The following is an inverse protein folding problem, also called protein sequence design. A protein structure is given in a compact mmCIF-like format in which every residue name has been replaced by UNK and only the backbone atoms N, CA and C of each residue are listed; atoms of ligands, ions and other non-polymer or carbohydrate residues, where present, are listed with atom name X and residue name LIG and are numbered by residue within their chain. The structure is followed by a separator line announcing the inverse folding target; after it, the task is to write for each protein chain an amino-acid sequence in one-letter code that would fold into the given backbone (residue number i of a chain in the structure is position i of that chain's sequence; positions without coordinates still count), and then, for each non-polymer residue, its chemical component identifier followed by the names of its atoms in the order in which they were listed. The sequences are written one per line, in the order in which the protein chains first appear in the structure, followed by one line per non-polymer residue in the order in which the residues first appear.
data_IF_744478614879
#
_entry.id   IF_744478614879
#
_cell.length_a   1.000
_cell.length_b   1.000
_cell.length_c   1.000
_cell.angle_alpha   90.00
_cell.angle_beta   90.00
_cell.angle_gamma   90.00
#
_symmetry.space_group_name_H-M   'P 1'
#
loop_
_entity.id
_entity.type
_entity.pdbx_description
1 polymer ?
#
# COMPACT_ATOMS: atom_id res chain seq x y z
N UNK A 1 20.21 -20.11 5.34
CA UNK A 1 19.00 -19.34 6.43
C UNK A 1 18.79 -18.11 5.39
N UNK A 2 17.10 -18.14 5.13
CA UNK A 2 16.98 -17.29 4.13
C UNK A 2 16.46 -15.98 5.05
N UNK A 3 17.57 -15.26 4.86
CA UNK A 3 17.68 -13.53 5.45
C UNK A 3 16.57 -12.89 4.55
N UNK A 4 15.03 -13.36 5.62
CA UNK A 4 14.12 -12.04 5.10
C UNK A 4 13.74 -11.53 4.06
N UNK A 5 13.52 -12.75 3.06
CA UNK A 5 12.36 -12.53 1.83
C UNK A 5 11.44 -11.98 2.12
N UNK A 6 10.77 -10.51 2.03
CA UNK A 6 9.51 -10.20 1.84
C UNK A 6 8.93 -10.45 0.21
N UNK A 7 7.70 -10.84 0.11
CA UNK A 7 7.02 -10.67 -1.26
C UNK A 7 5.83 -10.03 -1.01
N UNK A 8 5.41 -9.84 -2.52
CA UNK A 8 3.94 -8.86 -2.59
C UNK A 8 2.78 -9.95 -2.85
N UNK A 9 1.77 -9.13 -2.42
CA UNK A 9 0.91 -10.74 -2.41
C UNK A 9 -0.69 -9.35 -3.15
N UNK A 10 -0.92 -9.66 -4.34
CA UNK A 10 -2.14 -8.78 -4.99
C UNK A 10 -3.31 -9.34 -4.33
N UNK A 11 -3.97 -8.51 -3.89
CA UNK A 11 -5.50 -9.33 -3.09
C UNK A 11 -6.39 -8.76 -4.19
N UNK A 12 -6.82 -10.37 -4.52
CA UNK A 12 -8.02 -10.11 -5.74
C UNK A 12 -9.22 -10.09 -4.93
N UNK A 13 -10.34 -9.40 -5.23
CA UNK A 13 -11.88 -10.21 -4.81
C UNK A 13 -12.35 -10.83 -5.93
N UNK A 14 -13.38 -11.65 -5.42
CA UNK A 14 -14.60 -12.68 -6.63
C UNK A 14 -15.72 -12.32 -5.66
N UNK A 15 -16.55 -11.71 -5.92
CA UNK A 15 -18.11 -11.47 -5.47
C UNK A 15 -18.89 -11.80 -5.11
N UNK A 16 -19.52 -12.41 -4.02
CA UNK A 16 -21.12 -12.63 -3.79
C UNK A 16 -20.94 -13.78 -2.37
N UNK A 17 -19.56 -13.97 -1.89
CA UNK A 17 -19.87 -14.90 -0.77
C UNK A 17 -18.80 -15.12 0.15
N UNK A 18 -17.93 -14.50 0.13
CA UNK A 18 -15.94 -13.74 0.32
C UNK A 18 -15.47 -15.35 0.20
N UNK A 19 -14.13 -15.10 -0.99
CA UNK A 19 -13.13 -15.42 -0.81
C UNK A 19 -12.22 -14.28 -1.40
N UNK A 20 -11.51 -13.39 -0.42
CA UNK A 20 -10.32 -13.12 -0.74
C UNK A 20 -9.14 -14.14 -1.29
N UNK A 21 -8.92 -13.76 -2.81
CA UNK A 21 -7.75 -14.32 -3.13
C UNK A 21 -6.69 -13.55 -2.80
N UNK A 22 -5.58 -14.10 -2.40
CA UNK A 22 -3.91 -13.78 -2.93
C UNK A 22 -3.10 -14.48 -3.44
N UNK A 23 -2.76 -13.67 -4.57
CA UNK A 23 -2.07 -14.34 -5.76
C UNK A 23 -0.54 -13.38 -5.39
N UNK A 24 0.61 -14.22 -5.39
CA UNK A 24 1.96 -13.77 -5.61
C UNK A 24 2.21 -14.01 -7.23
N UNK A 25 3.13 -13.60 -8.23
CA UNK A 25 3.16 -13.36 -9.60
C UNK A 25 2.54 -15.56 -9.96
N UNK A 26 1.91 -15.32 -11.12
CA UNK A 26 1.97 -16.13 -12.26
C UNK A 26 1.76 -17.46 -12.02
N UNK A 27 2.12 -18.04 -10.56
CA UNK A 27 2.08 -19.66 -10.46
C UNK A 27 1.33 -19.71 -9.47
N UNK A 28 1.11 -18.98 -7.93
CA UNK A 28 0.70 -19.18 -7.11
C UNK A 28 -0.44 -18.28 -6.22
N UNK A 29 -1.67 -19.02 -5.97
CA UNK A 29 -2.91 -18.03 -5.72
C UNK A 29 -3.83 -19.53 -4.27
N UNK A 30 -3.85 -18.71 -3.60
CA UNK A 30 -4.64 -19.10 -2.42
C UNK A 30 -6.03 -18.07 -1.81
N UNK A 31 -6.59 -19.28 -2.03
CA UNK A 31 -8.51 -18.98 -1.60
C UNK A 31 -8.92 -19.00 -0.51
N UNK A 32 -9.37 -18.48 0.63
CA UNK A 32 -10.25 -18.72 1.74
C UNK A 32 -11.49 -17.85 1.90
N UNK A 33 -12.41 -17.86 2.76
CA UNK A 33 -13.23 -16.53 3.53
C UNK A 33 -12.50 -16.23 4.41
N UNK A 34 -11.04 -16.27 5.31
CA UNK A 34 -10.59 -15.25 6.18
C UNK A 34 -9.46 -15.17 5.22
N UNK A 35 -9.05 -13.78 5.11
CA UNK A 35 -7.81 -13.02 4.46
C UNK A 35 -6.46 -13.15 5.38
N UNK A 36 -6.44 -13.50 6.37
CA UNK A 36 -4.82 -14.30 7.00
C UNK A 36 -5.05 -15.92 6.92
N UNK A 37 -5.99 -16.52 6.85
CA UNK A 37 -5.64 -17.88 6.22
C UNK A 37 -5.58 -18.04 4.62
N UNK A 38 -6.03 -17.08 3.98
CA UNK A 38 -5.80 -17.05 2.47
C UNK A 38 -4.24 -16.90 2.50
N UNK A 39 -4.01 -15.90 3.39
CA UNK A 39 -2.42 -15.42 3.10
C UNK A 39 -1.46 -16.33 3.55
N UNK A 40 -1.79 -17.02 5.03
CA UNK A 40 -1.28 -18.51 5.09
C UNK A 40 -0.98 -19.47 4.50
N UNK A 41 -1.83 -19.79 3.73
CA UNK A 41 -1.89 -20.44 2.41
C UNK A 41 -0.86 -20.18 1.33
N UNK A 42 -1.15 -19.21 1.18
CA UNK A 42 0.19 -18.67 0.17
C UNK A 42 1.32 -18.53 0.38
N UNK A 43 1.49 -18.44 2.12
CA UNK A 43 2.77 -18.47 2.56
C UNK A 43 3.29 -19.89 2.14
N UNK A 44 2.51 -20.55 2.51
CA UNK A 44 3.14 -21.74 2.75
C UNK A 44 3.28 -22.59 1.07
N UNK A 45 2.65 -21.96 0.40
CA UNK A 45 2.90 -22.07 -0.81
C UNK A 45 4.21 -21.51 -1.13
N UNK A 46 4.69 -20.90 -1.25
CA UNK A 46 5.43 -20.12 -1.69
C UNK A 46 6.83 -20.61 -1.28
N UNK A 47 6.43 -21.06 0.11
CA UNK A 47 7.87 -21.66 0.80
C UNK A 47 7.78 -22.93 0.00
N UNK A 48 7.15 -23.75 -0.15
CA UNK A 48 7.28 -24.94 -0.82
C UNK A 48 7.84 -24.91 -2.30
N UNK A 49 7.53 -24.03 -2.91
CA UNK A 49 8.06 -23.77 -4.36
C UNK A 49 9.52 -23.25 -4.52
N UNK A 50 9.88 -22.36 -2.84
CA UNK A 50 11.23 -21.83 -2.66
C UNK A 50 11.74 -23.22 -2.54
N UNK A 51 11.56 -24.47 -1.40
CA UNK A 51 12.22 -25.47 -1.00
C UNK A 51 12.50 -26.40 -2.28
N UNK A 52 11.62 -26.52 -3.05
CA UNK A 52 11.81 -27.19 -4.10
C UNK A 52 12.17 -26.38 -5.40
N UNK A 53 12.88 -25.24 -5.99
CA UNK A 53 13.79 -24.65 -6.86
C UNK A 53 12.78 -24.53 -7.93
N UNK A 54 11.55 -24.04 -7.52
CA UNK A 54 10.71 -23.71 -8.90
C UNK A 54 10.61 -22.05 -8.41
N UNK A 55 10.92 -21.42 -7.40
CA UNK A 55 10.66 -20.07 -7.52
C UNK A 55 12.87 -19.56 -6.66
N UNK A 56 12.80 -18.77 -7.20
CA UNK A 56 14.09 -17.58 -6.76
C UNK A 56 13.58 -16.37 -5.92
N UNK A 57 14.14 -16.15 -5.05
CA UNK A 57 14.06 -14.94 -4.36
C UNK A 57 14.86 -13.99 -5.13
N UNK A 58 14.48 -12.71 -4.88
CA UNK A 58 14.74 -11.69 -4.94
C UNK A 58 16.34 -11.26 -4.30
N UNK A 59 17.53 -10.99 -5.20
CA UNK A 59 18.59 -10.67 -4.20
C UNK A 59 18.58 -9.50 -3.07
N UNK A 60 17.40 -8.96 -3.06
CA UNK A 60 17.32 -7.92 -1.68
C UNK A 60 16.22 -7.84 -0.77
N UNK A 61 17.36 -7.75 0.67
CA UNK A 61 16.20 -7.67 2.30
C UNK A 61 15.34 -6.67 1.98
N UNK A 62 14.13 -6.69 1.47
CA UNK A 62 13.18 -5.64 1.40
C UNK A 62 13.02 -5.41 3.10
N UNK A 63 12.95 -4.08 3.38
CA UNK A 63 12.73 -3.85 4.68
C UNK A 63 11.52 -3.24 4.98
N UNK A 64 10.60 -2.71 4.14
CA UNK A 64 9.01 -1.92 4.38
C UNK A 64 8.62 -1.96 2.69
N UNK A 65 7.27 -1.76 2.58
CA UNK A 65 6.59 -1.07 1.39
C UNK A 65 6.53 0.39 1.52
N UNK A 66 6.76 0.96 0.29
CA UNK A 66 6.09 2.46 0.04
C UNK A 66 5.37 2.52 -0.72
N UNK A 67 3.55 2.95 -0.63
CA UNK A 67 2.93 2.55 -1.01
C UNK A 67 1.91 4.04 -1.77
N UNK A 68 1.65 4.32 -2.91
CA UNK A 68 1.71 5.30 -3.48
C UNK A 68 0.83 5.49 -4.91
N UNK A 69 -0.16 6.40 -5.17
CA UNK A 69 -0.78 6.78 -6.73
C UNK A 69 0.35 7.28 -7.71
N UNK A 70 0.65 6.38 -9.07
CA UNK A 70 1.06 7.14 -9.44
C UNK A 70 0.56 7.43 -10.96
N UNK A 71 0.45 9.25 -10.93
CA UNK A 71 -0.50 9.55 -12.02
C UNK A 71 0.52 9.73 -13.37
N UNK A 72 0.17 8.80 -14.53
CA UNK A 72 0.47 9.12 -15.52
C UNK A 72 -0.18 9.85 -16.36
N UNK A 73 0.57 10.27 -17.51
CA UNK A 73 -0.44 10.78 -18.74
C UNK A 73 -0.05 9.61 -20.09
N UNK A 74 -1.07 9.10 -20.47
CA UNK A 74 -0.84 7.71 -21.26
C UNK A 74 -0.76 8.33 -23.05
N UNK A 75 0.09 8.34 -23.85
CA UNK A 75 -0.11 8.55 -25.41
C UNK A 75 -0.38 7.78 -25.50
N UNK A 76 -1.62 7.47 -25.85
CA UNK A 76 -2.42 6.16 -26.56
C UNK A 76 -2.87 6.93 -28.38
N UNK A 77 -3.26 5.63 -28.58
CA UNK A 77 -3.00 6.19 -30.42
C UNK A 77 -4.16 6.47 -30.49
N UNK A 78 -5.49 6.63 -29.86
CA UNK A 78 -6.60 7.20 -30.25
C UNK A 78 -6.68 8.75 -29.34
N UNK A 79 -6.13 8.94 -28.38
CA UNK A 79 -5.61 10.59 -27.59
C UNK A 79 -5.00 10.35 -26.57
N UNK A 80 -5.13 10.64 -25.84
CA UNK A 80 -4.61 11.42 -24.22
C UNK A 80 -5.38 10.28 -23.27
N UNK A 81 -4.54 9.36 -22.20
CA UNK A 81 -5.69 9.03 -20.98
C UNK A 81 -4.76 9.25 -19.72
N UNK A 82 -5.05 10.28 -19.21
CA UNK A 82 -4.45 10.81 -17.44
C UNK A 82 -5.60 9.54 -16.93
N UNK A 83 -4.43 8.34 -16.17
CA UNK A 83 -4.36 7.36 -15.73
C UNK A 83 -3.53 7.13 -13.84
N UNK A 84 -3.91 6.82 -12.88
CA UNK A 84 -3.40 6.82 -11.85
C UNK A 84 -3.36 4.89 -11.71
N UNK A 85 -1.86 5.03 -11.71
CA UNK A 85 -1.74 3.54 -11.51
C UNK A 85 -0.93 3.16 -9.82
N UNK A 86 -1.43 2.02 -9.25
CA UNK A 86 -0.79 1.95 -7.74
C UNK A 86 0.86 1.56 -8.05
N UNK A 87 1.87 2.51 -7.34
CA UNK A 87 3.42 2.14 -7.19
C UNK A 87 3.22 1.20 -5.49
N UNK A 88 4.36 0.19 -5.46
CA UNK A 88 4.89 -0.25 -4.74
C UNK A 88 6.57 -0.15 -4.36
N UNK A 89 7.25 1.04 -3.73
CA UNK A 89 8.57 0.51 -3.69
C UNK A 89 9.08 0.68 -2.31
N UNK A 90 9.80 -0.58 -2.34
CA UNK A 90 11.15 -1.33 -1.43
C UNK A 90 12.35 -0.19 -0.87
N UNK A 91 12.57 -0.36 0.05
CA UNK A 91 14.05 0.03 0.44
C UNK A 91 14.69 -1.55 0.51
N UNK A 92 16.18 -1.03 -0.56
CA UNK A 92 17.12 -2.60 -0.61
C UNK A 92 18.11 -1.81 -0.42
N UNK A 93 18.68 -3.07 0.01
CA UNK A 93 20.44 -2.76 0.14
C UNK A 93 20.91 -3.76 -1.15
N UNK A 94 21.99 -3.40 -1.73
CA UNK A 94 22.91 -3.96 -2.51
C UNK A 94 23.76 -5.04 -1.92
N UNK A 95 24.64 -5.32 -2.10
CA UNK A 95 26.02 -6.60 -1.85
C UNK A 95 26.62 -5.33 -1.31
N UNK A 96 26.86 -4.79 -1.67
CA UNK A 96 27.76 -3.49 -1.20
C UNK A 96 27.69 -2.47 0.16
N UNK A 97 25.96 -2.83 0.75
CA UNK A 97 25.80 -1.83 1.76
C UNK A 97 25.15 -0.45 1.13
N UNK A 98 25.41 -0.65 -0.20
CA UNK A 98 24.32 0.97 -1.14
C UNK A 98 22.81 0.62 -0.69
N UNK A 99 22.19 1.76 -0.50
CA UNK A 99 20.85 1.92 -0.44
C UNK A 99 20.01 1.97 -1.85
N UNK A 100 19.12 1.46 -1.86
CA UNK A 100 18.59 1.51 -3.35
C UNK A 100 16.72 0.95 -3.40
N UNK A 101 15.87 1.52 -4.25
CA UNK A 101 14.08 1.59 -4.25
C UNK A 101 14.47 0.70 -5.63
N UNK A 102 13.70 -0.19 -4.76
CA UNK A 102 13.08 -1.42 -5.74
C UNK A 102 11.60 -1.12 -5.99
N UNK A 103 11.09 -0.24 -6.86
CA UNK A 103 9.90 0.06 -7.21
C UNK A 103 8.83 -0.93 -8.52
N UNK A 104 7.65 -1.27 -7.90
CA UNK A 104 6.93 -2.19 -9.17
C UNK A 104 5.59 -1.36 -9.17
N UNK A 105 4.67 -1.79 -10.38
CA UNK A 105 3.44 -1.56 -10.23
C UNK A 105 2.89 -2.74 -10.37
N UNK A 106 2.48 -2.97 -9.42
CA UNK A 106 1.78 -4.80 -9.01
C UNK A 106 1.01 -4.92 -10.20
N UNK A 107 0.04 -4.29 -10.92
CA UNK A 107 -0.88 -4.56 -11.76
C UNK A 107 -0.43 -4.73 -13.15
N UNK A 108 0.80 -4.33 -13.61
CA UNK A 108 0.93 -5.05 -15.12
C UNK A 108 2.68 -5.49 -15.12
N UNK A 109 3.13 -5.56 -13.55
CA UNK A 109 4.81 -6.13 -12.91
C UNK A 109 5.96 -5.29 -13.76
N UNK A 110 5.53 -4.16 -14.15
CA UNK A 110 6.26 -3.27 -14.31
C UNK A 110 7.28 -2.79 -13.58
N UNK A 111 8.65 -2.96 -13.44
CA UNK A 111 9.66 -2.68 -12.28
C UNK A 111 10.73 -1.90 -12.59
N UNK A 112 11.29 -0.81 -11.77
CA UNK A 112 12.40 -0.02 -11.75
C UNK A 112 13.70 -0.23 -10.90
N UNK A 113 14.63 0.66 -10.97
CA UNK A 113 15.27 0.66 -9.33
C UNK A 113 15.93 2.46 -9.53
N UNK A 114 16.34 2.85 -8.24
CA UNK A 114 16.39 3.92 -8.13
C UNK A 114 17.53 4.51 -6.93
N UNK A 115 17.94 5.41 -6.90
CA UNK A 115 18.83 5.71 -5.19
C UNK A 115 17.60 6.24 -4.20
N UNK A 116 17.00 7.32 -5.10
CA UNK A 116 15.47 7.62 -4.13
C UNK A 116 14.09 7.39 -3.85
N UNK A 117 13.50 7.24 -3.20
CA UNK A 117 12.05 7.19 -3.24
C UNK A 117 11.16 7.57 -4.22
N UNK A 118 11.30 8.84 -4.49
CA UNK A 118 10.64 9.75 -5.36
C UNK A 118 11.36 9.57 -6.85
N UNK A 119 12.22 9.32 -6.79
CA UNK A 119 12.81 8.90 -8.65
C UNK A 119 12.67 7.48 -8.66
N UNK A 120 12.34 6.84 -7.73
CA UNK A 120 11.51 5.68 -8.06
C UNK A 120 10.39 5.42 -8.69
N UNK A 121 9.80 6.14 -8.41
CA UNK A 121 8.05 6.65 -8.59
C UNK A 121 8.33 6.99 -9.43
N UNK A 122 8.83 7.98 -9.95
CA UNK A 122 9.06 9.03 -10.91
C UNK A 122 9.54 7.98 -12.50
N UNK A 123 10.41 7.50 -12.17
CA UNK A 123 11.27 6.65 -13.27
C UNK A 123 10.30 5.33 -13.34
N UNK A 124 9.27 4.91 -12.75
CA UNK A 124 8.62 3.81 -12.92
C UNK A 124 6.94 4.67 -13.46
N UNK A 125 6.81 5.72 -13.17
CA UNK A 125 5.83 6.61 -14.08
C UNK A 125 6.14 6.24 -15.49
N UNK A 126 7.64 7.20 -16.11
CA UNK A 126 8.11 7.15 -17.35
C UNK A 126 8.04 5.52 -18.27
N UNK A 127 8.43 4.26 -17.22
CA UNK A 127 8.35 3.39 -17.62
C UNK A 127 7.07 3.12 -18.22
N UNK A 128 6.09 3.36 -16.98
CA UNK A 128 4.15 2.71 -17.28
C UNK A 128 3.91 3.79 -18.50
N UNK A 129 4.11 5.00 -18.98
CA UNK A 129 3.93 6.04 -20.08
C UNK A 129 4.25 5.28 -21.02
N UNK A 130 5.99 4.40 -21.03
CA UNK A 130 6.55 4.42 -22.88
C UNK A 130 6.04 2.54 -22.65
N UNK A 131 5.79 2.07 -21.48
CA UNK A 131 4.80 1.07 -21.93
C UNK A 131 3.78 0.82 -22.99
N UNK A 132 2.72 1.69 -22.70
CA UNK A 132 1.42 1.78 -23.26
C UNK A 132 1.82 2.57 -24.24
N UNK A 133 2.31 3.39 -25.11
CA UNK A 133 2.81 4.25 -26.02
C UNK A 133 2.13 3.82 -27.17
N UNK A 134 1.25 4.33 -28.09
CA UNK A 134 0.79 3.71 -29.50
C UNK A 134 -0.43 2.64 -28.98
N UNK A 135 -0.69 1.74 -27.44
CA UNK A 135 -1.77 1.52 -27.64
C UNK A 135 -3.15 1.90 -27.42
N UNK A 136 -4.34 1.16 -27.92
CA UNK A 136 -5.69 1.69 -28.01
C UNK A 136 -5.88 1.62 -26.06
N UNK A 137 -7.16 2.75 -26.05
CA UNK A 137 -8.02 2.81 -24.87
C UNK A 137 -8.57 1.79 -24.54
N UNK A 138 -9.19 1.16 -25.34
CA UNK A 138 -10.22 -0.49 -24.87
C UNK A 138 -9.17 -1.47 -24.94
N UNK A 139 -7.47 -1.42 -25.50
CA UNK A 139 -6.84 -2.64 -24.81
C UNK A 139 -6.46 -2.03 -23.34
N UNK A 140 -6.44 -1.06 -23.10
CA UNK A 140 -5.99 -0.87 -21.58
C UNK A 140 -7.09 -0.85 -20.94
N UNK A 141 -8.01 -0.71 -21.02
CA UNK A 141 -9.48 -0.64 -20.17
C UNK A 141 -9.30 -2.34 -19.71
N UNK A 142 -9.42 -3.30 -21.05
CA UNK A 142 -9.17 -4.87 -20.27
C UNK A 142 -8.36 -4.90 -19.92
N UNK A 143 -7.22 -4.62 -19.75
CA UNK A 143 -5.61 -4.86 -18.98
C UNK A 143 -5.19 -4.28 -17.55
N UNK A 144 -6.31 -3.53 -17.20
CA UNK A 144 -5.93 -2.45 -15.96
C UNK A 144 -6.52 -3.10 -15.27
N UNK A 145 -6.29 -3.87 -14.26
CA UNK A 145 -7.03 -4.08 -12.71
C UNK A 145 -7.46 -2.98 -12.32
N UNK A 146 -8.58 -2.48 -11.75
CA UNK A 146 -9.50 -1.27 -11.42
C UNK A 146 -9.16 -0.67 -10.14
N UNK A 147 -9.21 -1.71 -9.52
CA UNK A 147 -9.06 -1.18 -7.89
C UNK A 147 -7.81 -2.57 -7.28
N UNK A 148 -6.64 -2.60 -7.19
CA UNK A 148 -5.76 -3.64 -6.95
C UNK A 148 -5.59 -3.38 -4.97
N UNK A 149 -5.46 -4.15 -4.51
CA UNK A 149 -5.03 -3.97 -3.32
C UNK A 149 -3.96 -4.98 -3.00
N UNK A 150 -2.50 -4.59 -2.53
CA UNK A 150 -1.54 -5.15 -1.95
C UNK A 150 -1.49 -5.04 -0.49
N UNK A 151 -0.29 -6.79 -0.08
CA UNK A 151 -0.38 -6.56 0.75
C UNK A 151 1.17 -7.48 1.06
N UNK A 152 2.30 -7.35 1.63
CA UNK A 152 3.77 -7.72 2.08
C UNK A 152 3.50 -8.63 2.65
N UNK A 153 3.88 -9.52 2.92
CA UNK A 153 4.34 -10.42 4.10
C UNK A 153 5.51 -11.39 3.68
N UNK A 154 6.19 -11.09 5.19
CA UNK A 154 7.33 -11.55 5.31
C UNK A 154 7.65 -13.55 5.26
N UNK A 155 8.78 -14.19 4.31
CA UNK A 155 8.61 -15.62 4.23
C UNK A 155 9.32 -15.86 6.02
N UNK A 156 9.88 -15.14 6.29
CA UNK A 156 10.91 -15.45 7.38
C UNK A 156 10.07 -16.68 8.08
N UNK A 157 11.16 -17.30 9.18
CA UNK A 157 10.44 -18.14 9.98
C UNK A 157 10.08 -17.63 11.57
N UNK A 158 9.92 -18.23 12.42
CA UNK A 158 9.17 -18.31 13.90
C UNK A 158 9.50 -16.78 14.72
N UNK A 159 10.86 -15.80 14.39
CA UNK A 159 11.06 -15.09 14.95
C UNK A 159 10.13 -14.18 15.59
N UNK A 160 9.77 -13.32 16.36
CA UNK A 160 8.88 -12.32 16.80
C UNK A 160 8.68 -10.95 15.75
N UNK A 161 7.52 -11.05 14.91
CA UNK A 161 7.67 -9.76 14.37
C UNK A 161 7.92 -8.85 14.67
N UNK A 162 8.43 -7.84 14.56
CA UNK A 162 9.10 -6.18 15.33
C UNK A 162 7.22 -6.03 15.09
N UNK A 163 6.74 -5.18 16.18
CA UNK A 163 5.06 -4.42 16.07
C UNK A 163 5.46 -2.96 14.96
N UNK A 164 4.57 -3.19 14.48
CA UNK A 164 4.13 -2.63 13.46
C UNK A 164 3.21 -1.32 13.63
N UNK A 165 3.10 0.07 13.09
CA UNK A 165 1.93 0.85 12.86
C UNK A 165 2.03 1.51 11.39
N UNK A 166 0.56 1.63 11.15
CA UNK A 166 0.31 2.33 9.82
C UNK A 166 0.41 3.92 10.14
N UNK A 167 1.44 3.60 8.71
CA UNK A 167 1.71 5.27 8.78
C UNK A 167 1.35 6.13 7.16
N UNK A 168 1.46 7.24 7.21
CA UNK A 168 0.65 8.00 6.02
C UNK A 168 2.29 9.24 5.66
N UNK A 169 2.89 9.05 5.27
CA UNK A 169 3.88 10.00 5.00
C UNK A 169 3.02 11.13 3.61
N UNK A 170 3.40 12.45 4.36
CA UNK A 170 2.51 13.61 3.40
C UNK A 170 3.25 14.95 3.08
N UNK A 171 3.62 14.88 1.76
CA UNK A 171 4.27 16.17 1.25
C UNK A 171 3.75 17.66 1.46
N UNK A 172 4.79 18.48 2.18
CA UNK A 172 4.19 19.41 2.98
C UNK A 172 5.49 20.72 2.15
N UNK A 173 5.35 21.77 2.30
CA UNK A 173 6.04 22.44 1.97
C UNK A 173 7.79 22.78 2.10
N UNK A 174 8.57 21.54 1.12
CA UNK A 174 9.61 21.64 0.93
C UNK A 174 10.02 20.45 2.38
N UNK A 175 9.14 19.52 2.75
CA UNK A 175 9.80 18.58 3.45
C UNK A 175 8.80 17.33 3.56
N UNK A 176 8.60 16.13 4.26
CA UNK A 176 7.84 14.98 4.24
C UNK A 176 7.05 14.81 5.69
N UNK A 177 6.16 15.04 6.12
CA UNK A 177 5.23 14.22 7.35
C UNK A 177 5.06 13.40 7.69
N UNK A 178 6.15 12.40 8.23
CA UNK A 178 5.46 10.71 8.77
C UNK A 178 4.40 11.22 10.14
N UNK A 179 3.00 10.54 9.99
CA UNK A 179 2.15 10.45 10.58
C UNK A 179 1.57 9.31 11.10
N UNK A 180 1.87 8.74 12.30
CA UNK A 180 0.88 7.17 12.80
C UNK A 180 -0.60 7.82 12.61
N UNK A 181 -1.44 6.35 12.29
CA UNK A 181 -2.86 6.39 12.16
C UNK A 181 -3.02 6.34 13.29
N UNK A 182 -2.70 5.41 14.17
CA UNK A 182 -3.37 4.80 15.15
C UNK A 182 -3.06 5.46 16.62
N UNK A 183 -2.06 6.37 16.37
CA UNK A 183 -0.99 7.46 17.91
C UNK A 183 -1.35 8.92 17.67
N UNK A 184 -1.53 8.85 15.97
CA UNK A 184 -1.37 10.70 15.78
C UNK A 184 -0.44 11.32 16.00
N UNK A 185 0.82 10.21 16.26
CA UNK A 185 2.63 10.95 16.34
C UNK A 185 2.98 11.33 14.90
N UNK A 186 3.63 12.13 14.58
CA UNK A 186 4.17 12.73 13.74
C UNK A 186 5.67 12.75 13.82
N UNK A 187 6.52 13.06 12.66
CA UNK A 187 7.68 13.65 12.59
C UNK A 187 7.95 14.17 10.87
N UNK A 188 9.07 15.26 10.76
CA UNK A 188 9.06 15.71 10.07
C UNK A 188 10.65 15.57 9.52
N UNK A 189 10.96 15.59 8.15
CA UNK A 189 12.22 15.51 7.51
C UNK A 189 12.41 15.75 5.86
N UNK A 190 13.67 16.33 5.66
CA UNK A 190 13.62 16.65 4.42
C UNK A 190 13.37 15.30 2.97
N UNK A 191 13.53 14.01 3.42
CA UNK A 191 12.98 12.53 2.67
C UNK A 191 12.03 11.77 3.32
N UNK A 192 11.05 11.33 2.36
CA UNK A 192 9.79 10.89 3.17
C UNK A 192 10.56 9.58 4.52
N UNK A 193 11.73 8.59 4.01
CA UNK A 193 12.38 8.01 4.66
C UNK A 193 12.84 8.80 5.95
N UNK A 194 13.27 9.73 6.03
CA UNK A 194 13.94 10.44 7.57
C UNK A 194 12.51 10.92 8.25
N UNK A 195 11.88 11.38 7.73
CA UNK A 195 11.04 11.46 8.15
C UNK A 195 10.08 10.52 9.14
N UNK A 196 9.89 8.95 8.31
CA UNK A 196 9.82 7.86 8.87
C UNK A 196 10.72 7.74 9.85
N UNK A 197 12.40 7.34 9.78
CA UNK A 197 12.76 6.80 10.93
C UNK A 197 12.72 8.16 11.85
N UNK A 198 12.50 9.21 11.75
CA UNK A 198 12.28 10.18 12.96
C UNK A 198 11.18 9.50 13.86
N UNK A 199 9.79 9.65 12.94
CA UNK A 199 8.97 9.09 13.50
C UNK A 199 9.16 7.67 14.19
N UNK A 200 9.96 6.57 13.73
CA UNK A 200 9.91 5.52 14.49
C UNK A 200 10.99 6.29 15.74
N UNK A 201 12.07 6.67 15.81
CA UNK A 201 12.20 7.29 17.30
C UNK A 201 11.30 7.97 17.98
N UNK A 202 10.66 8.30 17.67
CA UNK A 202 9.42 9.39 18.23
C UNK A 202 8.66 7.71 18.63
N UNK A 203 8.23 6.64 18.15
CA UNK A 203 7.28 6.04 18.73
C UNK A 203 8.21 5.13 19.67
N UNK A 204 9.27 4.76 19.44
CA UNK A 204 10.32 3.98 20.35
C UNK A 204 10.22 4.50 21.92
N UNK A 205 10.34 6.11 22.27
CA UNK A 205 10.32 6.66 23.16
C UNK A 205 8.76 6.76 23.91
N UNK A 206 8.00 6.77 23.23
CA UNK A 206 6.02 6.85 23.40
C UNK A 206 5.92 5.75 24.01
N UNK A 207 5.23 6.19 25.65
CA UNK A 207 4.47 5.06 26.61
C UNK A 207 3.39 5.17 26.15
N UNK A 208 2.61 5.80 25.01
CA UNK A 208 1.18 5.60 24.63
C UNK A 208 1.30 4.28 23.80
N UNK A 209 2.39 3.96 22.94
CA UNK A 209 2.50 2.86 22.17
C UNK A 209 2.07 1.44 22.72
N UNK A 210 2.70 1.19 24.14
CA UNK A 210 2.55 0.03 24.57
C UNK A 210 0.51 -0.36 24.93
N UNK A 211 0.30 1.13 24.62
CA UNK A 211 -1.57 0.94 25.06
C UNK A 211 -2.06 1.17 23.53
N UNK A 212 -1.31 1.15 22.40
CA UNK A 212 -1.82 1.65 21.49
C UNK A 212 -2.48 0.55 20.23
N UNK A 213 -2.95 0.60 19.53
CA UNK A 213 -3.11 -0.14 18.45
C UNK A 213 -2.46 -1.02 17.71
N UNK A 214 -1.52 -1.58 17.79
CA UNK A 214 -0.17 -1.95 16.95
C UNK A 214 -0.41 -3.19 16.23
N UNK A 215 -0.55 -3.10 14.93
CA UNK A 215 -0.42 -3.58 14.06
C UNK A 215 -0.22 -5.31 14.09
N UNK A 216 -0.38 -5.94 14.29
CA UNK A 216 -0.39 -7.91 14.71
C UNK A 216 0.05 -8.62 13.46
N UNK A 217 -0.27 -7.99 12.16
CA UNK A 217 -0.63 -8.49 10.85
C UNK A 217 0.00 -7.94 9.63
N UNK A 218 -0.37 -8.41 8.57
CA UNK A 218 -0.05 -7.71 7.41
C UNK A 218 -0.55 -6.81 7.04
N UNK A 219 -0.17 -5.17 6.79
CA UNK A 219 -1.38 -3.83 6.30
C UNK A 219 -1.92 -4.32 4.52
N UNK A 220 -2.67 -3.97 4.66
CA UNK A 220 -3.16 -3.95 2.82
C UNK A 220 -3.56 -2.65 2.69
N UNK A 221 -2.84 -1.94 1.65
CA UNK A 221 -3.12 -0.70 1.02
C UNK A 221 -3.43 -0.61 -0.64
N UNK A 222 -4.22 0.12 -1.21
CA UNK A 222 -4.19 0.14 -2.64
C UNK A 222 -5.54 1.49 -2.97
N UNK A 223 -6.19 1.61 -4.13
CA UNK A 223 -7.24 2.24 -4.21
C UNK A 223 -8.39 1.57 -3.77
N UNK A 224 -9.12 2.76 -3.85
CA UNK A 224 -11.02 2.11 -3.82
C UNK A 224 -11.53 3.11 -4.96
N UNK A 225 -12.10 3.05 -5.68
CA UNK A 225 -12.86 4.23 -6.65
C UNK A 225 -14.06 4.59 -6.42
N UNK A 226 -14.89 5.62 -5.61
CA UNK A 226 -15.99 6.06 -5.01
C UNK A 226 -16.48 7.26 -6.12
N UNK A 227 -17.93 6.98 -6.60
CA UNK A 227 -18.52 7.59 -7.24
C UNK A 227 -19.22 8.88 -5.78
N UNK A 228 -18.88 10.09 -6.34
CA UNK A 228 -19.27 10.94 -5.55
C UNK A 228 -20.08 11.75 -6.35
N UNK A 229 -21.57 12.12 -5.31
CA UNK A 229 -22.70 13.02 -5.56
C UNK A 229 -21.99 14.40 -5.35
N UNK A 230 -21.45 15.04 -6.29
CA UNK A 230 -21.00 16.47 -5.89
C UNK A 230 -22.42 17.39 -6.24
N UNK A 231 -22.19 18.62 -6.18
CA UNK A 231 -23.52 19.85 -6.14
C UNK A 231 -23.87 19.68 -7.47
N UNK A 232 -23.33 19.40 -8.52
CA UNK A 232 -24.01 19.97 -9.81
C UNK A 232 -23.60 18.60 -11.13
N UNK A 233 -22.98 17.70 -9.91
CA UNK A 233 -22.60 16.72 -11.43
C UNK A 233 -21.92 14.87 -10.38
N UNK A 234 -21.75 13.95 -10.99
CA UNK A 234 -20.95 12.67 -10.61
C UNK A 234 -20.21 12.59 -10.61
N UNK A 235 -19.25 12.19 -10.15
CA UNK A 235 -18.05 11.89 -10.26
C UNK A 235 -17.19 10.47 -9.75
N UNK A 236 -15.93 9.73 -10.79
CA UNK A 236 -15.95 8.61 -10.08
C UNK A 236 -14.04 9.36 -9.74
N UNK A 237 -13.97 8.99 -8.18
CA UNK A 237 -12.53 9.40 -7.73
C UNK A 237 -11.87 8.48 -7.05
N UNK A 238 -10.47 8.45 -7.38
CA UNK A 238 -9.35 7.19 -6.89
C UNK A 238 -9.03 7.73 -5.76
N UNK A 239 -9.18 7.04 -4.38
CA UNK A 239 -8.89 7.20 -3.02
C UNK A 239 -7.57 6.40 -2.79
N UNK A 240 -6.59 6.15 -2.35
CA UNK A 240 -5.43 5.71 -1.57
C UNK A 240 -6.01 5.36 -0.05
N UNK A 241 -6.02 3.67 -0.10
CA UNK A 241 -6.66 3.58 1.76
C UNK A 241 -5.39 2.63 1.92
N UNK A 242 -5.01 2.97 3.38
CA UNK A 242 -4.94 1.88 4.46
C UNK A 242 -5.76 1.03 5.05
N UNK A 243 -5.34 -0.43 4.71
CA UNK A 243 -6.52 -1.36 5.74
C UNK A 243 -5.49 -2.15 6.97
N UNK A 244 -6.08 -1.34 7.75
CA UNK A 244 -5.12 -2.41 9.14
C UNK A 244 -5.98 -3.23 10.01
N UNK A 245 -4.99 -4.68 10.09
CA UNK A 245 -5.93 -5.56 11.31
C UNK A 245 -5.92 -5.13 12.70
N UNK A 246 -6.73 -4.92 13.34
CA UNK A 246 -6.76 -4.55 15.07
C UNK A 246 -7.27 -5.95 15.62
N UNK A 247 -6.62 -5.59 16.59
CA UNK A 247 -7.56 -6.73 17.76
C UNK A 247 -7.22 -6.04 18.87
N UNK A 248 -9.17 -6.28 19.74
CA UNK A 248 -9.44 -5.64 20.64
C UNK A 248 -10.21 -6.35 21.49
N UNK A 249 -9.98 -7.67 21.60
CA UNK A 249 -11.03 -9.04 21.81
C UNK A 249 -12.04 -9.35 20.92
N UNK A 250 -12.43 -8.54 19.88
CA UNK A 250 -12.66 -9.37 18.39
C UNK A 250 -11.71 -8.61 17.51
N UNK A 251 -11.40 -9.68 16.69
CA UNK A 251 -10.68 -9.13 15.16
C UNK A 251 -11.41 -8.10 14.23
N UNK A 252 -11.08 -6.86 14.03
CA UNK A 252 -11.63 -6.57 12.99
C UNK A 252 -10.72 -5.16 12.11
N UNK A 253 -10.99 -5.04 10.60
CA UNK A 253 -10.11 -3.89 10.10
C UNK A 253 -10.22 -2.67 10.16
N UNK A 254 -9.28 -1.72 9.91
CA UNK A 254 -9.48 -0.10 10.27
C UNK A 254 -9.27 0.07 8.76
N UNK A 255 -10.14 0.83 7.97
CA UNK A 255 -9.98 1.63 7.02
C UNK A 255 -9.73 2.56 7.34
N UNK A 256 -8.36 3.39 6.45
CA UNK A 256 -8.09 4.93 6.75
C UNK A 256 -7.97 5.43 5.18
N UNK A 257 -8.95 6.44 4.60
CA UNK A 257 -8.33 7.23 3.37
C UNK A 257 -7.76 8.84 3.87
N UNK A 258 -6.50 8.41 3.93
CA UNK A 258 -5.88 10.22 4.53
C UNK A 258 -6.32 11.28 3.30
N UNK A 259 -6.76 11.18 2.04
CA UNK A 259 -6.91 12.26 1.48
C UNK A 259 -8.46 12.87 1.76
N UNK A 260 -9.19 12.27 2.51
CA UNK A 260 -10.89 12.48 2.74
C UNK A 260 -10.72 12.80 4.10
N UNK A 261 -9.34 12.18 5.31
CA UNK A 261 -9.41 12.83 6.80
C UNK A 261 -10.64 11.80 7.32
N UNK A 262 -10.88 10.39 6.47
CA UNK A 262 -11.98 9.73 7.37
C UNK A 262 -11.35 8.02 7.67
N UNK A 263 -11.94 7.78 8.52
CA UNK A 263 -12.09 6.32 8.93
C UNK A 263 -13.08 5.46 8.80
N UNK A 264 -13.21 4.07 8.62
CA UNK A 264 -13.84 3.17 8.69
C UNK A 264 -13.71 1.75 9.58
N UNK A 265 -14.58 1.38 10.35
CA UNK A 265 -13.94 -0.41 10.91
C UNK A 265 -15.19 -1.44 10.28
N UNK A 266 -14.72 -2.98 10.18
CA UNK A 266 -15.66 -3.83 9.88
C UNK A 266 -14.80 -4.89 10.25
N UNK A 267 -15.55 -6.29 10.87
CA UNK A 267 -14.91 -7.47 11.11
C UNK A 267 -14.46 -7.91 9.82
N UNK A 268 -14.74 -7.60 8.63
CA UNK A 268 -14.37 -8.10 7.26
C UNK A 268 -13.57 -7.27 6.61
N UNK A 269 -12.81 -7.52 5.50
CA UNK A 269 -12.21 -6.49 4.85
C UNK A 269 -13.12 -5.67 3.65
N UNK A 270 -13.81 -6.84 3.29
CA UNK A 270 -15.62 -6.37 2.48
C UNK A 270 -16.37 -5.42 2.83
N UNK A 271 -16.36 -5.44 4.43
CA UNK A 271 -17.19 -4.56 5.19
C UNK A 271 -16.31 -3.14 5.12
N UNK A 272 -15.25 -3.01 5.59
CA UNK A 272 -14.21 -2.55 6.10
C UNK A 272 -14.02 -1.12 4.59
N UNK A 273 -14.09 -1.96 3.67
CA UNK A 273 -14.04 -1.47 1.90
C UNK A 273 -14.84 -0.54 1.80
N UNK A 274 -16.07 -1.26 1.93
CA UNK A 274 -17.45 -0.14 1.82
C UNK A 274 -18.04 0.33 2.75
N UNK A 275 -17.53 0.27 3.89
CA UNK A 275 -17.84 1.21 5.03
C UNK A 275 -16.89 2.52 4.78
N UNK A 276 -15.39 2.73 4.17
CA UNK A 276 -14.92 3.48 3.99
C UNK A 276 -14.96 4.29 2.42
N UNK A 277 -15.73 3.49 1.72
CA UNK A 277 -16.29 4.25 0.54
C UNK A 277 -17.43 5.16 0.86
N UNK A 278 -18.47 4.36 1.81
CA UNK A 278 -19.31 5.39 2.21
C UNK A 278 -19.13 6.18 2.47
N UNK A 279 -17.75 6.60 3.89
CA UNK A 279 -17.81 7.59 4.64
C UNK A 279 -16.86 8.81 3.66
N UNK A 280 -16.27 7.98 2.52
CA UNK A 280 -15.84 9.11 1.29
C UNK A 280 -17.14 10.00 0.86
N UNK A 281 -17.33 8.98 0.17
CA UNK A 281 -19.14 9.01 -0.39
C UNK A 281 -19.70 11.01 0.18
N UNK A 282 -19.70 10.47 1.85
CA UNK A 282 -20.49 11.30 2.80
C UNK A 282 -19.76 12.37 3.03
N UNK A 283 -18.43 11.95 3.16
CA UNK A 283 -17.28 13.51 3.39
C UNK A 283 -17.35 14.63 2.13
N UNK A 284 -17.31 13.92 0.94
CA UNK A 284 -17.74 14.61 -0.29
C UNK A 284 -18.79 14.67 -0.42
N UNK A 285 -19.91 14.65 -0.01
CA UNK A 285 -21.44 15.06 -0.43
C UNK A 285 -21.61 16.61 -0.71
N UNK A 286 -22.13 17.09 -1.65
CA UNK A 286 -22.42 18.25 -2.22
C UNK A 286 -20.75 18.79 -1.98
N UNK A 287 -19.84 18.58 -2.35
CA UNK A 287 -18.49 18.74 -2.23
C UNK A 287 -18.28 19.53 -3.66
N UNK A 288 -17.56 20.43 -3.77
CA UNK A 288 -17.54 21.50 -5.52
C UNK A 288 -16.57 20.25 -6.02
N UNK A 289 -16.39 20.27 -7.01
CA UNK A 289 -15.34 19.85 -7.86
C UNK A 289 -13.89 20.20 -7.61
N UNK A 290 -13.52 21.65 -7.13
CA UNK A 290 -12.37 21.89 -6.51
C UNK A 290 -12.23 21.36 -5.32
N UNK A 291 -13.15 21.19 -4.07
CA UNK A 291 -12.52 21.13 -3.56
C UNK A 291 -11.90 19.33 -3.21
N UNK A 292 -12.76 18.44 -4.13
CA UNK A 292 -12.24 17.10 -4.20
C UNK A 292 -11.47 17.07 -4.92
N UNK A 293 -10.74 17.79 -6.00
CA UNK A 293 -9.29 18.16 -6.70
C UNK A 293 -7.83 18.64 -5.76
N UNK A 294 -8.30 19.51 -4.91
CA UNK A 294 -7.88 20.05 -3.88
C UNK A 294 -7.31 18.95 -2.46
N UNK A 295 -8.22 17.91 -2.42
CA UNK A 295 -8.02 17.10 -1.47
C UNK A 295 -7.13 15.70 -1.72
N UNK A 296 -7.37 15.44 -3.32
CA UNK A 296 -6.38 14.37 -3.90
C UNK A 296 -5.64 14.72 -4.89
N UNK A 297 -4.81 16.28 -4.48
CA UNK A 297 -3.73 16.82 -5.15
C UNK A 297 -2.28 16.43 -4.54
N UNK A 298 -2.33 16.04 -3.32
CA UNK A 298 -1.62 15.72 -2.64
C UNK A 298 -1.19 14.28 -2.46
N UNK A 299 -0.98 13.31 -3.25
CA UNK A 299 -0.46 11.81 -3.27
C UNK A 299 -0.21 11.30 -2.01
N UNK A 300 -0.46 10.95 -0.71
CA UNK A 300 0.38 10.72 0.23
C UNK A 300 0.77 9.02 -0.42
N UNK A 301 2.21 8.73 0.87
CA UNK A 301 2.80 7.65 0.70
C UNK A 301 2.39 7.12 2.06
N UNK A 302 1.62 5.69 1.63
CA UNK A 302 1.73 4.40 2.51
C UNK A 302 2.56 3.81 3.07
N UNK A 303 2.61 3.58 4.51
CA UNK A 303 3.95 2.85 4.46
C UNK A 303 3.51 2.39 6.00
N UNK A 304 4.64 1.19 6.72
CA UNK A 304 4.84 0.95 8.29
C UNK A 304 5.88 1.28 8.59
N UNK A 305 5.64 1.67 9.73
CA UNK A 305 6.68 2.21 11.27
C UNK A 305 6.72 1.14 12.11
N UNK A 306 8.19 1.20 12.30
CA UNK A 306 8.58 -0.33 13.44
C UNK A 306 8.43 0.40 13.94
N UNK A 307 7.96 -0.32 15.55
CA UNK A 307 7.90 -0.06 16.93
C UNK A 307 8.90 -0.97 17.46
N UNK A 308 9.89 -0.38 17.86
CA UNK A 308 11.05 -0.88 18.70
C UNK A 308 10.93 -0.57 20.01
N UNK A 309 10.50 -1.39 21.29
CA UNK A 309 10.55 -0.99 22.55
C UNK A 309 12.15 -0.35 23.11
N UNK A 310 12.11 0.36 23.48
CA UNK A 310 13.00 1.54 23.65
C UNK A 310 13.69 0.19 25.15
N UNK A 311 14.83 0.00 24.36
CA UNK A 311 15.67 -0.43 25.66
C UNK A 311 16.03 0.18 26.55
N UNK A 312 15.38 0.62 27.37
CA UNK A 312 15.68 1.62 28.65
C UNK A 312 16.12 0.65 29.81
N UNK A 313 17.43 0.18 29.87
CA UNK A 313 18.23 -0.57 30.61
C UNK A 313 18.55 0.77 31.57
#
# INVERSE_FOLDING_TARGET
MLTRARLDAIVYRVGGSNPCYVSEHDCSRAKDKDFYHSLTLLKSQVRSDLSSGFYSLSRFDYVRPFVTCIDTVLPLRDGSLKQSFLGCAYEAMDDHGRRQFVSMCPTNYLSNEADTLLDSFKTLGEIIEARYLDERVNDLIRELPRAPLITTFDLGGKKQRTPELSVIIEPTNGSFRAVSQELSLSATAGSPCEALNKLEKVLADDPSVARGHILRSEPIFGPVDVQLTLKNSFSLKRFLISLSPCQNGTRYYRAHAPQAGVYAKSTTIEGALQNIKDAISLKFHEATQAEVDRALKARPILTTARVSPSNNN
#
